data_IF_932146421167
#
_entry.id   IF_932146421167
#
_cell.length_a   1.000
_cell.length_b   1.000
_cell.length_c   1.000
_cell.angle_alpha   90.00
_cell.angle_beta   90.00
_cell.angle_gamma   90.00
#
_symmetry.space_group_name_H-M   'P 1'
#
loop_
_entity.id
_entity.type
_entity.pdbx_description
1 polymer ?
#
# COMPACT_ATOMS: atom_id res chain seq x y z
N UNK A 1 26.05 17.51 -8.18
CA UNK A 1 25.47 16.69 -9.58
C UNK A 1 24.11 17.46 -9.23
N UNK A 2 23.48 17.95 -10.04
CA UNK A 2 22.45 18.83 -9.98
C UNK A 2 21.16 17.84 -9.66
N UNK A 3 20.43 17.79 -8.14
CA UNK A 3 19.18 17.83 -8.39
C UNK A 3 18.57 17.99 -8.43
N UNK A 4 17.73 17.50 -10.00
CA UNK A 4 16.39 17.52 -10.41
C UNK A 4 15.40 18.11 -9.42
N UNK A 5 14.73 18.71 -9.32
CA UNK A 5 13.87 19.32 -8.49
C UNK A 5 12.43 18.33 -9.41
N UNK A 6 12.53 17.41 -8.65
CA UNK A 6 11.39 16.36 -9.22
C UNK A 6 10.13 17.01 -8.07
N UNK A 7 9.15 17.37 -9.03
CA UNK A 7 7.70 17.87 -8.48
C UNK A 7 7.14 16.66 -8.20
N UNK A 8 6.76 16.39 -6.68
CA UNK A 8 6.23 15.62 -6.10
C UNK A 8 4.55 15.56 -6.96
N UNK A 9 3.83 15.06 -7.57
CA UNK A 9 2.68 15.25 -8.17
C UNK A 9 1.42 14.89 -6.95
N UNK A 10 1.26 15.74 -6.20
CA UNK A 10 0.48 15.32 -4.84
C UNK A 10 -1.27 15.82 -5.36
N UNK A 11 -1.68 14.91 -5.00
CA UNK A 11 -3.84 15.21 -5.23
C UNK A 11 -3.92 14.45 -3.63
N UNK A 12 -4.86 15.43 -2.85
CA UNK A 12 -5.67 15.42 -1.96
C UNK A 12 -7.43 15.37 -2.36
N UNK A 13 -8.34 14.11 -2.04
CA UNK A 13 -9.28 13.78 -1.93
C UNK A 13 -10.33 14.08 -0.39
N UNK A 14 -11.00 14.87 -0.53
CA UNK A 14 -11.29 14.90 0.99
C UNK A 14 -12.93 14.66 0.84
N UNK A 15 -13.43 13.26 1.35
CA UNK A 15 -15.08 12.65 1.03
C UNK A 15 -15.73 13.01 2.36
N UNK A 16 -16.95 12.81 2.27
CA UNK A 16 -18.10 12.91 3.64
C UNK A 16 -17.76 11.79 4.45
N UNK A 17 -17.72 10.56 3.90
CA UNK A 17 -17.58 9.25 4.85
C UNK A 17 -16.82 8.42 4.09
N UNK A 18 -16.40 7.01 4.92
CA UNK A 18 -15.75 6.19 4.16
C UNK A 18 -16.20 5.02 2.83
N UNK A 19 -17.83 5.40 3.17
CA UNK A 19 -18.45 4.67 1.47
C UNK A 19 -17.87 5.71 0.31
N UNK A 20 -18.53 7.07 0.34
CA UNK A 20 -17.63 7.78 -0.42
C UNK A 20 -16.08 8.05 -0.65
N UNK A 21 -15.67 7.57 0.71
CA UNK A 21 -13.91 7.43 0.08
C UNK A 21 -13.86 6.03 -0.75
N UNK A 22 -14.32 5.04 -0.62
CA UNK A 22 -14.38 4.07 -1.62
C UNK A 22 -14.51 4.04 -2.85
N UNK A 23 -15.74 4.55 -3.18
CA UNK A 23 -15.87 5.16 -4.11
C UNK A 23 -15.16 5.99 -5.02
N UNK A 24 -14.35 6.81 -4.40
CA UNK A 24 -13.00 7.14 -4.94
C UNK A 24 -12.24 6.54 -5.02
N UNK A 25 -12.06 5.96 -4.29
CA UNK A 25 -10.67 5.14 -4.76
C UNK A 25 -11.14 4.18 -5.39
N UNK A 26 -11.84 3.47 -5.72
CA UNK A 26 -12.25 2.73 -6.49
C UNK A 26 -12.08 3.23 -8.21
N UNK A 27 -12.68 4.23 -8.30
CA UNK A 27 -12.79 4.92 -9.51
C UNK A 27 -11.26 5.53 -10.17
N UNK A 28 -10.36 5.54 -8.85
CA UNK A 28 -9.02 5.92 -9.32
C UNK A 28 -7.97 4.56 -9.72
N UNK A 29 -8.17 3.85 -8.68
CA UNK A 29 -7.94 2.33 -9.30
C UNK A 29 -8.24 1.60 -10.53
N UNK A 30 -9.35 1.76 -10.94
CA UNK A 30 -9.80 1.27 -12.00
C UNK A 30 -9.04 2.01 -13.33
N UNK A 31 -8.88 3.24 -13.59
CA UNK A 31 -8.20 4.27 -14.30
C UNK A 31 -7.12 3.89 -14.36
N UNK A 32 -5.96 3.63 -13.21
CA UNK A 32 -4.88 3.35 -13.02
C UNK A 32 -4.93 1.97 -14.17
N UNK A 33 -5.39 0.99 -13.48
CA UNK A 33 -5.68 -0.59 -14.05
C UNK A 33 -6.09 -0.39 -15.93
N UNK A 34 -6.81 0.29 -16.25
CA UNK A 34 -7.45 0.47 -17.30
C UNK A 34 -5.50 1.21 -18.08
N UNK A 35 -5.18 1.95 -17.60
CA UNK A 35 -3.77 2.37 -17.98
C UNK A 35 -2.59 1.32 -18.33
N UNK A 36 -2.44 0.88 -17.29
CA UNK A 36 -1.29 -0.28 -17.15
C UNK A 36 -1.52 -1.09 -18.12
N UNK A 37 -2.97 -1.84 -17.81
CA UNK A 37 -3.21 -2.87 -19.01
C UNK A 37 -3.09 -2.37 -20.50
N UNK A 38 -3.47 -1.51 -21.12
CA UNK A 38 -3.50 -0.48 -22.07
C UNK A 38 -1.95 -0.79 -22.72
N UNK A 39 -1.08 -0.25 -22.01
CA UNK A 39 0.38 -0.14 -21.74
C UNK A 39 1.15 -1.51 -21.98
N UNK A 40 1.00 -2.10 -20.77
CA UNK A 40 2.30 -3.37 -20.37
C UNK A 40 1.25 -4.74 -20.40
N UNK A 41 0.20 -4.78 -20.69
CA UNK A 41 -0.88 -6.15 -20.56
C UNK A 41 -1.35 -6.06 -19.15
N UNK A 42 -0.81 -5.76 -18.08
CA UNK A 42 -0.82 -6.32 -16.80
C UNK A 42 -0.98 -5.46 -15.64
N UNK A 43 -1.85 -5.11 -14.84
CA UNK A 43 -1.49 -4.10 -13.50
C UNK A 43 -1.38 -4.82 -12.25
N UNK A 44 0.07 -4.50 -11.78
CA UNK A 44 0.60 -5.23 -10.65
C UNK A 44 0.28 -4.03 -9.34
N UNK A 45 -0.71 -4.32 -8.52
CA UNK A 45 -1.03 -3.46 -7.24
C UNK A 45 -0.89 -4.19 -5.84
N UNK A 46 -0.14 -3.38 -5.00
CA UNK A 46 0.21 -3.50 -3.90
C UNK A 46 -0.62 -3.44 -2.54
N UNK A 47 -1.07 -4.18 -1.77
CA UNK A 47 -2.20 -3.63 -0.64
C UNK A 47 -1.80 -3.77 0.58
N UNK A 48 -1.96 -2.56 1.40
CA UNK A 48 -1.89 -2.91 2.64
C UNK A 48 -3.19 -3.13 3.58
N UNK A 49 -3.28 -3.87 4.91
CA UNK A 49 -4.63 -4.59 5.18
C UNK A 49 -4.77 -2.68 6.45
N UNK A 50 -5.36 -3.30 7.44
CA UNK A 50 -6.64 -2.60 8.50
C UNK A 50 -7.55 -2.74 7.92
N UNK A 51 -8.41 -1.83 9.00
CA UNK A 51 -10.09 -1.83 8.72
C UNK A 51 -10.09 -0.12 7.10
N UNK A 52 -9.37 0.21 7.45
CA UNK A 52 -9.80 1.30 6.37
C UNK A 52 -10.14 1.42 4.87
N UNK A 53 -9.18 0.38 4.43
CA UNK A 53 -9.77 -0.72 2.99
C UNK A 53 -10.75 -1.50 2.52
N UNK A 54 -11.47 -1.80 4.11
CA UNK A 54 -12.78 -2.80 3.83
C UNK A 54 -13.48 -1.90 2.91
N UNK A 55 -14.06 -0.73 2.99
CA UNK A 55 -15.33 -0.58 2.40
C UNK A 55 -14.62 -0.69 0.89
N UNK A 56 -13.64 -0.52 0.56
CA UNK A 56 -13.32 -0.28 -0.92
C UNK A 56 -13.14 -2.03 -1.73
N UNK A 57 -12.64 -2.71 -0.71
CA UNK A 57 -12.68 -4.12 -1.05
C UNK A 57 -14.35 -4.76 -1.24
N UNK A 58 -14.90 -4.33 -0.28
CA UNK A 58 -16.31 -4.87 -0.26
C UNK A 58 -16.85 -4.42 -1.55
N UNK A 59 -16.95 -3.07 -2.13
CA UNK A 59 -17.06 -2.49 -3.01
C UNK A 59 -16.97 -2.95 -4.56
N UNK A 60 -15.73 -2.99 -4.95
CA UNK A 60 -15.01 -3.58 -5.46
C UNK A 60 -15.48 -5.49 -6.15
N UNK A 61 -15.98 -5.98 -5.09
CA UNK A 61 -16.53 -7.47 -5.23
C UNK A 61 -18.23 -7.16 -5.24
N UNK A 62 -18.69 -6.36 -5.14
CA UNK A 62 -20.10 -6.05 -5.70
C UNK A 62 -20.46 -6.02 -7.34
N UNK A 63 -21.76 -6.40 -7.09
CA UNK A 63 -22.17 -6.66 -8.41
C UNK A 63 -21.74 -5.34 -9.66
N UNK A 64 -22.18 -3.96 -9.08
CA UNK A 64 -21.54 -2.59 -9.94
C UNK A 64 -20.50 -2.50 -9.95
N UNK A 65 -18.89 -3.48 -9.40
CA UNK A 65 -17.86 -3.33 -9.81
C UNK A 65 -17.24 -4.49 -10.29
N UNK A 66 -17.56 -5.43 -9.99
CA UNK A 66 -16.79 -6.93 -10.20
C UNK A 66 -16.50 -7.16 -11.10
N UNK A 67 -17.49 -7.02 -12.11
CA UNK A 67 -17.63 -7.01 -13.90
C UNK A 67 -16.96 -5.88 -14.84
N UNK A 68 -16.31 -4.76 -13.87
CA UNK A 68 -15.85 -3.96 -14.40
C UNK A 68 -14.10 -4.24 -14.62
N UNK A 69 -13.85 -5.04 -13.13
CA UNK A 69 -12.65 -5.11 -13.49
C UNK A 69 -11.96 -5.85 -14.17
N UNK A 70 -10.82 -6.66 -14.96
CA UNK A 70 -10.33 -7.52 -16.03
C UNK A 70 -9.26 -8.06 -14.43
N UNK A 71 -9.86 -8.82 -13.74
CA UNK A 71 -9.33 -9.76 -12.88
C UNK A 71 -7.64 -10.56 -13.16
N UNK A 72 -8.36 -10.90 -14.38
CA UNK A 72 -7.12 -12.23 -15.01
C UNK A 72 -5.84 -11.28 -15.47
N UNK A 73 -5.61 -10.09 -15.85
CA UNK A 73 -4.98 -8.99 -15.44
C UNK A 73 -4.65 -8.68 -14.19
N UNK A 74 -4.71 -8.51 -13.51
CA UNK A 74 -4.71 -7.95 -12.16
C UNK A 74 -3.53 -8.67 -11.61
N UNK A 75 -2.52 -8.44 -10.93
CA UNK A 75 -1.76 -9.74 -9.98
C UNK A 75 -1.91 -8.67 -8.38
N UNK A 76 -1.89 -9.39 -7.51
CA UNK A 76 -2.03 -8.75 -6.33
C UNK A 76 -0.71 -9.33 -5.45
N UNK A 77 -0.09 -7.76 -4.76
CA UNK A 77 0.94 -8.04 -3.76
C UNK A 77 0.53 -7.69 -2.67
N UNK A 78 0.90 -7.99 -0.98
CA UNK A 78 0.98 -7.18 -0.13
C UNK A 78 2.03 -6.00 0.11
N UNK A 79 1.98 -5.00 0.67
CA UNK A 79 2.89 -4.06 0.97
C UNK A 79 3.37 -4.30 2.28
N UNK A 80 2.51 -5.11 3.32
CA UNK A 80 3.25 -5.23 4.37
C UNK A 80 2.22 -6.30 4.87
N UNK A 81 3.02 -7.59 6.25
CA UNK A 81 2.16 -8.11 6.19
C UNK A 81 2.34 -8.54 7.96
N UNK A 82 1.85 -9.22 8.85
CA UNK A 82 1.51 -9.37 10.24
C UNK A 82 2.25 -10.76 10.37
N UNK A 83 3.16 -11.18 11.56
CA UNK A 83 3.71 -12.40 11.15
C UNK A 83 2.52 -13.41 11.47
N UNK A 84 1.62 -13.81 10.97
CA UNK A 84 0.90 -15.14 11.90
C UNK A 84 -0.15 -15.81 10.61
N UNK A 85 -0.34 -16.88 10.99
CA UNK A 85 -1.58 -17.28 9.99
C UNK A 85 -2.43 -16.68 9.18
N UNK A 86 -2.79 -17.19 8.07
CA UNK A 86 -3.42 -16.58 6.99
C UNK A 86 -4.88 -16.61 7.22
N UNK A 87 -5.46 -17.16 7.72
CA UNK A 87 -6.57 -17.23 8.68
C UNK A 87 -6.97 -16.35 9.71
N UNK A 88 -5.83 -15.51 10.49
CA UNK A 88 -5.68 -15.10 11.48
C UNK A 88 -6.86 -14.13 11.39
N UNK A 89 -7.44 -13.25 12.39
CA UNK A 89 -7.78 -11.93 12.05
C UNK A 89 -6.95 -10.74 11.56
N UNK A 90 -5.96 -11.02 12.25
CA UNK A 90 -4.70 -9.77 11.58
C UNK A 90 -4.11 -10.17 10.80
N UNK A 91 -4.02 -10.99 9.67
CA UNK A 91 -3.92 -11.35 8.01
C UNK A 91 -4.25 -10.19 7.28
N UNK A 92 -3.38 -9.52 7.07
CA UNK A 92 -3.74 -8.47 5.54
C UNK A 92 -3.76 -9.42 4.64
N UNK A 93 -3.49 -10.03 4.28
CA UNK A 93 -3.85 -11.34 3.07
C UNK A 93 -5.34 -12.11 3.45
N UNK A 94 -5.37 -12.75 4.51
CA UNK A 94 -7.13 -12.88 5.91
C UNK A 94 -7.68 -11.78 4.85
N UNK A 95 -8.08 -10.65 5.41
CA UNK A 95 -8.41 -9.59 5.12
C UNK A 95 -9.02 -9.30 3.71
N UNK A 96 -8.01 -9.22 2.94
CA UNK A 96 -8.44 -9.10 1.34
C UNK A 96 -8.98 -10.07 0.84
N UNK A 97 -8.73 -11.04 1.66
CA UNK A 97 -9.43 -13.28 0.88
C UNK A 97 -10.72 -12.78 1.81
N UNK A 98 -11.18 -12.62 2.45
CA UNK A 98 -12.72 -12.47 2.92
C UNK A 98 -13.41 -11.44 2.39
N UNK A 99 -12.79 -10.12 1.77
CA UNK A 99 -13.55 -8.98 1.78
C UNK A 99 -13.97 -9.13 0.07
N UNK A 100 -12.29 -9.44 -0.13
CA UNK A 100 -12.60 -8.79 -2.17
C UNK A 100 -11.87 -10.68 -3.05
N UNK A 101 -10.96 -10.81 -2.31
CA UNK A 101 -10.80 -12.02 -3.67
C UNK A 101 -11.07 -13.16 -3.38
N UNK A 102 -12.24 -13.88 -2.78
CA UNK A 102 -13.14 -15.03 -2.63
C UNK A 102 -14.10 -14.87 -3.91
N UNK A 103 -14.74 -13.45 -3.77
CA UNK A 103 -15.62 -12.33 -4.50
C UNK A 103 -15.84 -12.61 -5.83
N UNK A 104 -14.55 -12.19 -6.00
CA UNK A 104 -14.13 -12.08 -7.77
C UNK A 104 -13.51 -12.89 -8.40
N UNK A 105 -13.00 -13.66 -9.60
CA UNK A 105 -12.20 -14.32 -10.10
C UNK A 105 -10.48 -13.79 -10.26
N UNK A 106 -10.37 -13.27 -9.15
CA UNK A 106 -8.90 -12.74 -9.11
C UNK A 106 -7.63 -14.23 -8.69
N UNK A 107 -7.23 -14.66 -10.05
CA UNK A 107 -5.99 -15.98 -9.60
C UNK A 107 -4.83 -15.29 -9.69
N UNK A 108 -4.50 -14.77 -9.88
CA UNK A 108 -2.71 -14.01 -9.49
C UNK A 108 -2.66 -13.16 -8.21
N UNK A 109 -2.18 -14.03 -7.12
CA UNK A 109 -1.77 -13.28 -6.00
C UNK A 109 -0.24 -13.94 -5.58
N UNK A 110 0.20 -12.90 -5.00
CA UNK A 110 1.12 -13.58 -4.38
C UNK A 110 1.55 -12.95 -2.67
N UNK A 111 1.14 -13.55 -1.76
CA UNK A 111 0.96 -13.01 -0.42
C UNK A 111 2.36 -13.59 0.26
N UNK A 112 2.19 -12.51 1.36
CA UNK A 112 3.51 -12.08 2.21
C UNK A 112 3.26 -13.73 2.92
N UNK A 113 4.22 -14.71 3.37
CA UNK A 113 3.73 -16.41 4.81
C UNK A 113 4.05 -15.46 5.85
N UNK A 114 3.02 -15.07 6.76
CA UNK A 114 3.67 -14.57 7.38
C UNK A 114 3.31 -15.44 9.04
N UNK A 115 2.93 -17.04 8.50
CA UNK A 115 3.13 -18.04 9.15
C UNK A 115 4.74 -18.91 9.26
N UNK A 116 5.34 -18.54 8.66
CA UNK A 116 6.33 -19.09 8.46
C UNK A 116 7.81 -17.50 9.06
N UNK A 117 9.25 -18.15 10.00
CA UNK A 117 9.99 -17.63 10.80
C UNK A 117 10.30 -16.08 9.41
N UNK A 118 9.68 -15.06 10.12
CA UNK A 118 10.18 -13.79 9.33
C UNK A 118 11.32 -13.76 8.19
N UNK A 119 12.35 -14.08 8.87
CA UNK A 119 13.86 -13.90 7.68
C UNK A 119 13.73 -14.47 6.27
N UNK A 120 13.17 -15.38 6.59
CA UNK A 120 12.96 -16.88 5.41
C UNK A 120 11.54 -16.39 4.84
N UNK A 121 10.71 -15.60 5.53
CA UNK A 121 9.52 -15.03 4.21
C UNK A 121 9.98 -14.14 3.93
N UNK A 122 10.94 -13.07 4.65
CA UNK A 122 10.92 -11.89 3.66
C UNK A 122 11.83 -11.90 2.73
N UNK A 123 13.12 -12.95 2.91
CA UNK A 123 13.39 -12.92 1.42
C UNK A 123 12.87 -14.05 0.70
N UNK A 124 11.98 -14.98 0.80
CA UNK A 124 11.26 -15.71 0.08
C UNK A 124 10.40 -14.76 -0.94
N UNK A 125 9.85 -14.13 -0.43
CA UNK A 125 8.69 -12.88 -0.41
C UNK A 125 9.43 -11.63 -1.98
N UNK A 126 10.91 -11.31 -1.34
CA UNK A 126 11.79 -10.81 -2.17
C UNK A 126 11.84 -11.34 -3.37
N UNK A 127 12.42 -13.10 -3.49
CA UNK A 127 12.71 -13.72 -4.51
C UNK A 127 11.30 -14.06 -5.27
N UNK A 128 10.18 -14.08 -4.50
CA UNK A 128 9.02 -14.04 -5.67
C UNK A 128 8.50 -12.69 -6.77
N UNK A 129 8.86 -11.55 -5.71
CA UNK A 129 9.02 -10.66 -6.61
C UNK A 129 9.74 -10.09 -7.86
N UNK A 130 11.23 -10.81 -7.39
CA UNK A 130 12.29 -10.48 -8.56
C UNK A 130 11.96 -10.99 -9.94
N UNK A 131 11.58 -12.61 -9.17
CA UNK A 131 11.08 -13.63 -10.50
C UNK A 131 10.13 -13.11 -11.51
N UNK A 132 8.70 -12.35 -10.44
CA UNK A 132 7.77 -12.09 -10.70
C UNK A 132 7.91 -11.04 -11.77
N UNK A 133 8.50 -9.62 -11.68
CA UNK A 133 9.26 -8.55 -12.09
C UNK A 133 10.23 -8.27 -13.48
N UNK A 134 10.75 -10.00 -13.58
CA UNK A 134 12.00 -10.18 -14.14
C UNK A 134 13.05 -9.19 -13.67
N UNK A 135 13.71 -8.92 -12.19
CA UNK A 135 14.19 -8.08 -12.32
C UNK A 135 15.63 -8.97 -12.11
N UNK A 136 17.24 -7.90 -12.82
CA UNK A 136 18.02 -8.09 -11.89
C UNK A 136 18.94 -7.46 -10.80
N UNK A 137 19.79 -7.90 -10.22
CA UNK A 137 20.37 -7.38 -9.09
C UNK A 137 20.38 -5.91 -8.83
N UNK A 138 20.07 -5.36 -8.01
CA UNK A 138 19.64 -3.83 -7.42
C UNK A 138 18.62 -3.44 -8.06
N UNK A 139 18.20 -3.87 -9.15
CA UNK A 139 16.92 -3.51 -9.80
C UNK A 139 15.19 -3.55 -8.63
N UNK A 140 14.54 -2.72 -9.02
CA UNK A 140 13.12 -2.03 -7.71
C UNK A 140 12.38 -2.49 -9.05
N UNK A 141 11.34 -3.42 -8.14
CA UNK A 141 9.89 -3.62 -8.61
C UNK A 141 9.62 -2.22 -8.86
N UNK A 142 8.54 -1.45 -10.21
CA UNK A 142 7.53 -0.71 -10.75
C UNK A 142 6.44 -0.94 -10.51
N UNK A 143 6.10 -1.05 -9.39
CA UNK A 143 3.91 -1.27 -8.89
C UNK A 143 3.43 -0.37 -10.02
N UNK A 144 2.32 -0.70 -10.05
CA UNK A 144 1.51 0.25 -11.13
C UNK A 144 0.77 1.18 -10.22
N UNK A 145 0.66 -0.13 -9.10
CA UNK A 145 -0.69 0.73 -7.75
C UNK A 145 -0.48 0.12 -6.61
N UNK A 146 0.09 1.27 -5.34
CA UNK A 146 0.31 0.97 -3.81
C UNK A 146 -0.97 1.28 -3.42
N UNK A 147 -1.71 0.79 -2.60
CA UNK A 147 -2.97 0.77 -1.71
C UNK A 147 -2.35 1.48 -0.18
N UNK A 148 -2.40 2.05 0.00
CA UNK A 148 -1.47 2.80 1.45
C UNK A 148 -2.44 2.78 2.66
N UNK A 149 -1.95 2.51 4.09
CA UNK A 149 -2.75 3.09 5.03
C UNK A 149 -1.57 4.12 5.64
N UNK A 150 -2.17 4.52 6.61
CA UNK A 150 -1.39 5.47 7.72
C UNK A 150 -2.00 5.21 9.40
N UNK A 151 -0.86 4.82 10.05
CA UNK A 151 -0.96 4.96 11.82
C UNK A 151 -1.28 5.96 12.53
N UNK A 152 -1.82 6.33 13.64
CA UNK A 152 -1.99 7.46 14.22
C UNK A 152 -0.22 7.98 14.40
N UNK A 153 0.65 7.17 14.85
CA UNK A 153 2.20 7.01 14.74
C UNK A 153 2.68 7.90 13.52
N UNK A 154 1.71 8.10 12.30
CA UNK A 154 2.34 8.23 10.92
C UNK A 154 3.15 6.94 10.19
N UNK A 155 3.19 5.93 10.66
CA UNK A 155 3.61 4.46 9.81
C UNK A 155 2.71 4.37 8.76
N UNK A 156 3.69 3.99 7.57
CA UNK A 156 2.71 3.10 6.51
C UNK A 156 3.33 1.80 6.34
N UNK A 157 2.92 0.81 5.52
CA UNK A 157 3.09 -0.62 5.86
C UNK A 157 3.36 -0.71 7.29
N UNK A 158 4.36 -1.29 7.12
CA UNK A 158 4.81 -1.79 8.53
C UNK A 158 6.24 -0.96 8.84
N UNK A 159 6.58 -0.21 7.98
CA UNK A 159 7.46 1.13 8.77
C UNK A 159 7.59 2.08 9.41
N UNK A 160 7.68 1.92 10.83
CA UNK A 160 7.48 2.45 12.00
C UNK A 160 8.31 3.95 12.40
N UNK A 161 7.55 4.74 12.91
CA UNK A 161 9.04 6.12 13.22
C UNK A 161 10.19 5.37 14.35
N UNK A 162 10.98 5.79 14.16
CA UNK A 162 12.49 5.27 14.67
C UNK A 162 12.96 4.02 14.26
N UNK A 163 12.42 3.16 13.48
CA UNK A 163 12.74 1.82 13.52
C UNK A 163 13.59 1.59 12.07
N UNK A 164 14.21 0.52 12.10
CA UNK A 164 15.44 0.45 11.13
C UNK A 164 15.02 0.59 9.72
N UNK A 165 14.03 0.09 9.41
CA UNK A 165 13.00 -0.27 8.43
C UNK A 165 12.72 1.47 7.18
N UNK A 166 13.24 2.39 8.18
CA UNK A 166 13.55 3.88 7.38
C UNK A 166 14.77 4.06 7.18
N UNK A 167 16.06 3.44 7.55
CA UNK A 167 17.40 3.09 6.90
C UNK A 167 17.78 2.09 5.59
N UNK A 168 16.95 1.67 5.49
CA UNK A 168 16.70 -0.14 4.12
C UNK A 168 16.88 0.57 3.10
N UNK A 169 17.81 0.44 2.62
CA UNK A 169 17.95 0.94 1.00
C UNK A 169 18.65 -0.35 -0.45
N UNK A 170 18.77 -1.51 0.35
CA UNK A 170 19.32 -2.53 -0.16
C UNK A 170 18.05 -3.57 -0.60
N UNK A 171 17.98 -4.27 0.31
CA UNK A 171 16.35 -4.92 0.49
C UNK A 171 15.26 -4.41 -0.26
N UNK A 172 14.45 -5.17 -1.33
CA UNK A 172 12.92 -5.35 -1.43
C UNK A 172 11.84 -5.07 0.01
N UNK A 173 12.14 -6.40 0.50
CA UNK A 173 11.44 -6.75 1.71
C UNK A 173 12.10 -7.14 2.66
N UNK A 174 11.92 -6.74 3.78
CA UNK A 174 11.98 -6.96 5.58
C UNK A 174 11.32 -7.70 6.45
N UNK A 175 12.08 -8.18 7.24
CA UNK A 175 11.16 -8.75 8.83
C UNK A 175 11.83 -7.42 9.31
N UNK A 176 10.64 -6.88 10.34
CA UNK A 176 11.55 -6.40 11.64
C UNK A 176 10.27 -6.69 12.94
N UNK A 177 11.17 -6.63 14.25
CA UNK A 177 10.15 -6.65 15.19
C UNK A 177 9.71 -5.52 15.59
N UNK A 178 8.50 -5.18 15.97
CA UNK A 178 7.85 -3.99 16.52
C UNK A 178 7.59 -4.26 17.97
N UNK A 179 8.30 -3.04 18.53
CA UNK A 179 8.33 -4.00 20.00
C UNK A 179 7.16 -2.98 21.04
N UNK A 180 6.67 -1.78 20.18
CA UNK A 180 4.91 -1.22 20.77
C UNK A 180 4.41 -2.18 20.63
N UNK A 181 4.00 -3.42 19.42
CA UNK A 181 3.30 -4.44 19.29
C UNK A 181 3.29 -5.66 19.82
N UNK A 182 4.50 -6.00 20.13
CA UNK A 182 5.42 -7.17 20.33
C UNK A 182 4.77 -8.04 19.27
N UNK A 183 5.53 -7.76 18.23
CA UNK A 183 5.15 -9.14 17.23
C UNK A 183 6.18 -8.46 16.59
N UNK A 184 6.15 -9.51 15.14
CA UNK A 184 7.12 -9.49 14.19
C UNK A 184 6.01 -8.66 13.23
N UNK A 185 7.05 -8.13 11.88
CA UNK A 185 6.28 -7.45 10.60
C UNK A 185 6.98 -7.95 9.18
N UNK A 186 6.26 -8.46 8.30
CA UNK A 186 7.54 -8.17 7.16
C UNK A 186 6.42 -6.84 6.50
N UNK A 187 7.83 -6.29 5.85
CA UNK A 187 7.00 -4.76 4.89
C UNK A 187 8.11 -4.63 3.85
N UNK A 188 7.24 -4.24 2.51
CA UNK A 188 8.28 -3.38 1.58
C UNK A 188 8.67 -2.47 1.72
N UNK A 189 10.21 -1.76 1.41
CA UNK A 189 11.13 -0.73 1.94
C UNK A 189 10.38 0.50 1.34
N UNK A 190 10.90 1.46 2.20
CA UNK A 190 10.63 3.03 1.05
C UNK A 190 11.19 2.77 -0.51
N UNK A 191 11.89 2.59 -0.64
CA UNK A 191 12.73 2.71 -2.13
C UNK A 191 11.88 1.72 -2.82
N UNK A 192 11.28 0.20 -2.34
CA UNK A 192 9.92 -0.28 -3.16
C UNK A 192 9.09 0.80 -3.45
N UNK A 193 8.19 0.62 -2.13
CA UNK A 193 6.86 2.06 -2.42
C UNK A 193 7.33 3.09 -3.66
N UNK A 194 8.38 4.40 -2.95
CA UNK A 194 8.91 5.20 -3.78
C UNK A 194 9.02 4.95 -5.27
N UNK A 195 9.05 3.59 -5.92
CA UNK A 195 9.33 3.40 -7.31
C UNK A 195 7.67 2.93 -8.17
N UNK A 196 6.93 3.17 -6.87
CA UNK A 196 5.29 2.82 -7.41
C UNK A 196 5.26 3.63 -8.51
N UNK A 197 4.19 3.61 -9.62
CA UNK A 197 3.54 4.48 -10.84
C UNK A 197 2.50 5.55 -10.02
N UNK A 198 1.81 4.79 -8.91
CA UNK A 198 0.70 5.44 -8.15
C UNK A 198 0.83 5.10 -6.79
N UNK A 199 1.08 5.77 -5.53
CA UNK A 199 0.97 5.61 -4.07
C UNK A 199 -0.26 6.12 -3.84
N UNK A 200 -1.11 5.26 -2.97
CA UNK A 200 -2.56 6.25 -2.67
C UNK A 200 -2.96 5.60 -1.48
N UNK A 201 -3.04 6.61 -0.63
CA UNK A 201 -3.44 6.63 0.93
C UNK A 201 -5.08 6.80 1.66
N UNK A 202 -5.80 5.36 1.91
CA UNK A 202 -6.76 5.60 2.96
C UNK A 202 -6.76 6.17 3.76
N UNK A 203 -7.30 7.30 4.26
CA UNK A 203 -6.94 7.78 6.04
C UNK A 203 -8.47 8.42 6.28
N UNK A 204 -8.82 7.36 7.23
CA UNK A 204 -10.35 7.96 7.97
C UNK A 204 -10.18 8.01 9.24
N UNK A 205 -10.79 9.06 9.70
CA UNK A 205 -11.04 9.38 11.44
C UNK A 205 -10.38 10.22 12.02
N UNK A 206 -11.44 11.02 13.11
CA UNK A 206 -10.50 12.57 13.50
C UNK A 206 -9.76 12.45 14.06
N UNK A 207 -9.11 11.03 14.51
CA UNK A 207 -8.01 10.57 15.49
C UNK A 207 -6.59 10.64 14.28
N UNK A 208 -6.73 10.64 13.19
CA UNK A 208 -5.80 11.10 12.25
C UNK A 208 -5.49 12.20 11.54
N UNK A 209 -6.03 13.71 12.22
CA UNK A 209 -6.06 14.78 11.72
C UNK A 209 -4.45 15.34 11.81
N UNK A 210 -4.07 15.04 13.01
CA UNK A 210 -2.76 16.22 13.67
C UNK A 210 -1.85 15.47 13.29
N UNK A 211 -1.72 13.87 12.50
CA UNK A 211 -0.33 13.29 11.91
C UNK A 211 -0.58 13.76 10.80
N UNK A 212 -1.80 12.98 9.57
CA UNK A 212 -2.42 14.07 8.65
C UNK A 212 -1.74 15.19 8.01
N UNK A 213 -1.57 16.01 8.92
CA UNK A 213 -1.75 17.36 8.85
C UNK A 213 0.08 17.59 8.85
N UNK A 214 0.88 16.86 9.49
CA UNK A 214 1.84 16.63 9.35
C UNK A 214 2.62 15.53 8.31
N UNK A 215 2.12 14.55 7.80
CA UNK A 215 1.99 14.18 6.55
C UNK A 215 2.08 14.55 5.13
N UNK A 216 0.76 15.67 5.29
CA UNK A 216 0.98 16.29 3.69
C UNK A 216 1.55 17.45 3.86
N UNK A 217 2.20 18.17 4.87
CA UNK A 217 3.31 19.09 4.94
C UNK A 217 4.76 18.88 3.94
N UNK A 218 4.31 18.73 2.42
CA UNK A 218 5.74 18.29 2.81
C UNK A 218 7.07 19.35 2.28
N UNK A 219 6.72 20.05 2.55
CA UNK A 219 7.84 21.59 2.69
C UNK A 219 8.68 21.26 4.04
N UNK A 220 8.33 20.42 4.77
CA UNK A 220 9.08 20.22 6.07
C UNK A 220 10.07 19.17 5.98
N UNK A 221 10.81 19.43 6.65
CA UNK A 221 12.13 18.06 6.98
C UNK A 221 11.01 16.52 7.30
N UNK A 222 11.22 15.43 6.32
CA UNK A 222 9.94 14.36 7.13
C UNK A 222 10.32 13.74 8.20
N UNK A 223 9.59 13.92 9.25
CA UNK A 223 9.55 13.46 10.34
C UNK A 223 9.17 11.99 10.67
N UNK A 224 7.93 11.82 9.90
CA UNK A 224 6.96 10.51 9.50
C UNK A 224 7.18 9.53 8.45
N UNK A 225 7.09 7.77 8.52
CA UNK A 225 7.27 7.52 7.89
C UNK A 225 6.30 7.44 6.43
N UNK A 226 5.07 7.98 6.39
CA UNK A 226 4.02 8.25 5.74
C UNK A 226 4.53 9.32 4.59
N UNK A 227 4.85 10.61 5.21
CA UNK A 227 5.91 12.09 4.95
C UNK A 227 7.19 11.76 3.62
N UNK A 228 7.35 10.57 4.20
CA UNK A 228 8.39 9.69 3.19
C UNK A 228 8.64 9.08 2.12
N UNK A 229 7.15 8.78 2.09
CA UNK A 229 6.01 8.35 0.51
C UNK A 229 6.36 9.30 -0.44
N UNK A 230 7.37 9.36 -1.58
CA UNK A 230 7.36 10.14 -2.04
C UNK A 230 7.63 9.96 -3.58
N UNK A 231 7.11 8.82 -4.04
CA UNK A 231 7.03 8.88 -5.60
C UNK A 231 8.19 9.52 -6.47
N UNK A 232 8.56 9.45 -7.11
CA UNK A 232 9.85 10.47 -7.61
C UNK A 232 9.48 10.43 -8.93
N UNK A 233 8.49 9.75 -9.75
CA UNK A 233 7.97 9.31 -11.09
C UNK A 233 6.39 8.70 -11.01
N UNK A 234 5.92 9.42 -10.25
CA UNK A 234 5.00 8.48 -9.70
C UNK A 234 3.57 9.44 -8.55
N UNK A 235 2.29 9.18 -8.69
CA UNK A 235 1.73 9.86 -8.59
C UNK A 235 1.67 9.74 -6.89
N UNK A 236 1.09 10.83 -6.20
CA UNK A 236 0.89 10.05 -4.59
C UNK A 236 -0.30 10.90 -4.43
N UNK A 237 -1.44 10.19 -4.07
CA UNK A 237 -2.60 10.18 -3.65
C UNK A 237 -3.47 10.47 -2.43
N UNK A 238 -3.51 11.04 -1.42
CA UNK A 238 -4.70 11.19 -0.35
C UNK A 238 -5.85 11.10 -0.99
N UNK A 239 -6.89 9.36 -0.02
CA UNK A 239 -7.96 9.86 -0.04
C UNK A 239 -8.61 9.89 0.86
N UNK A 240 -9.17 10.78 2.02
CA UNK A 240 -9.17 11.13 3.48
C UNK A 240 -10.67 11.10 3.43
N UNK A 241 -11.46 11.15 4.46
CA UNK A 241 -12.90 11.20 5.34
C UNK A 241 -12.51 13.48 5.61
N UNK A 242 -14.05 13.52 5.41
CA UNK A 242 -14.36 14.66 6.45
C UNK A 242 -13.53 14.62 7.62
N UNK A 243 -14.06 13.89 8.42
CA UNK A 243 -13.21 13.34 10.18
C UNK A 243 -11.50 13.35 10.50
N UNK A 244 -10.92 12.82 9.64
CA UNK A 244 -9.38 13.25 9.06
C UNK A 244 -9.08 14.55 9.15
N UNK A 245 -9.62 15.54 7.54
CA UNK A 245 -9.54 15.93 7.19
C UNK A 245 -9.49 17.32 8.10
N UNK A 246 -10.42 17.63 8.81
CA UNK A 246 -10.93 18.84 9.55
C UNK A 246 -10.74 18.44 11.21
N UNK A 247 -10.49 17.50 11.66
CA UNK A 247 -10.52 16.95 13.28
C UNK A 247 -11.84 16.51 13.86
N UNK A 248 -12.73 16.93 13.15
CA UNK A 248 -14.47 16.75 14.25
C UNK A 248 -15.02 15.85 13.54
#
# INVERSE_FOLDING_TARGET
MSGLSRSIHLTVHIHKDPAAMAERAAHILAAACEEAIADRGVFRIALSGGQTPTPLFRLLAGEDWADRLPWDKMTFYWVDERCVGPDHPDSNYGLARRELLSMVPATHFFRMRGEEDPVEAAVKYEQQIRAEFNLGPQELPRFDFMLLGMGEDGHTGSIFPNSPALAERKRLVIDQYVPERKADRLTLTLPVINNARCCMFLVTGKEKHDVLSRALNLLAEPTLPAQKVRPGFGELIWVVDEAAARGE
#
